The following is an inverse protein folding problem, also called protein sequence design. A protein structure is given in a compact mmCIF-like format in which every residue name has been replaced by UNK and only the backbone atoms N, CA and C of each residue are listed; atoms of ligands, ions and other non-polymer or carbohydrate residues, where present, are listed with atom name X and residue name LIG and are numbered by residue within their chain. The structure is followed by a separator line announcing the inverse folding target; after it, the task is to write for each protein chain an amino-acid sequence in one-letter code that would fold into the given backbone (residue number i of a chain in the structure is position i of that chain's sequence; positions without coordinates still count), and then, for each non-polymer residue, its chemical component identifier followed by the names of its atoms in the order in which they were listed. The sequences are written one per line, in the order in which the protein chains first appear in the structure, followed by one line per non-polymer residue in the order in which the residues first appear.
data_IF_593750095367
#
_entry.id   IF_593750095367
#
_cell.length_a   1.000
_cell.length_b   1.000
_cell.length_c   1.000
_cell.angle_alpha   90.00
_cell.angle_beta   90.00
_cell.angle_gamma   90.00
#
_symmetry.space_group_name_H-M   'P 1'
#
loop_
_entity.id
_entity.type
_entity.pdbx_description
1 polymer ?
#
# COMPACT_ATOMS: atom_id res chain seq x y z
N UNK A 1 7.96 -4.37 9.63
CA UNK A 1 7.84 -4.91 11.53
C UNK A 1 7.75 -3.62 12.31
N UNK A 2 9.59 -3.21 12.50
CA UNK A 2 9.72 -2.33 12.83
C UNK A 2 9.20 -0.94 13.06
N UNK A 3 8.61 -0.39 11.85
CA UNK A 3 7.78 0.99 11.61
C UNK A 3 6.24 0.80 11.98
N UNK A 4 5.74 -0.41 12.50
CA UNK A 4 4.61 -0.95 12.97
C UNK A 4 4.67 -0.38 14.65
N UNK A 5 5.74 -0.88 14.99
CA UNK A 5 5.67 -0.10 16.58
C UNK A 5 6.51 1.23 16.86
N UNK A 6 6.31 2.14 15.89
CA UNK A 6 6.46 3.54 15.90
C UNK A 6 5.65 3.48 15.24
N UNK A 7 4.23 3.60 15.83
CA UNK A 7 2.89 4.17 15.40
C UNK A 7 2.88 4.15 13.89
N UNK A 8 3.18 2.93 13.42
CA UNK A 8 2.57 2.74 11.74
C UNK A 8 3.95 3.41 11.53
N UNK A 9 4.93 3.96 11.72
CA UNK A 9 5.80 4.96 11.33
C UNK A 9 5.18 6.50 10.99
N UNK A 10 4.13 7.09 11.55
CA UNK A 10 3.55 8.20 11.53
C UNK A 10 4.80 9.04 11.79
N UNK A 11 5.39 8.88 12.57
CA UNK A 11 5.78 10.05 12.85
C UNK A 11 7.65 10.03 12.41
N UNK A 12 8.00 11.54 11.78
CA UNK A 12 9.14 12.05 11.25
C UNK A 12 10.76 11.03 11.49
N UNK A 13 11.13 10.45 12.81
CA UNK A 13 11.85 10.08 13.52
C UNK A 13 12.03 8.62 12.68
N UNK A 14 10.44 7.73 12.81
CA UNK A 14 10.32 6.40 11.89
C UNK A 14 10.77 6.38 10.94
N UNK A 15 10.33 7.17 9.82
CA UNK A 15 10.57 7.23 8.78
C UNK A 15 11.84 7.51 8.00
N UNK A 16 12.48 8.60 8.77
CA UNK A 16 14.21 8.64 8.79
C UNK A 16 14.84 7.81 9.01
N UNK A 17 14.37 7.23 9.97
CA UNK A 17 15.58 5.74 10.42
C UNK A 17 15.16 4.69 9.31
N UNK A 18 13.41 4.41 9.16
CA UNK A 18 13.50 3.74 8.27
C UNK A 18 14.22 3.84 6.41
N UNK A 19 14.18 5.29 6.35
CA UNK A 19 15.14 5.79 4.93
C UNK A 19 16.57 5.35 4.77
N UNK A 20 17.02 5.89 6.23
CA UNK A 20 18.63 5.49 6.67
C UNK A 20 19.06 3.85 6.47
N UNK A 21 17.98 3.40 6.79
CA UNK A 21 17.83 1.62 7.04
C UNK A 21 17.87 1.15 5.58
N UNK A 22 17.11 1.72 4.94
CA UNK A 22 17.12 1.07 3.60
C UNK A 22 18.06 1.50 2.66
N UNK A 23 18.53 2.15 2.88
CA UNK A 23 19.99 3.05 1.41
C UNK A 23 21.20 2.18 2.26
N UNK A 24 21.62 1.95 3.44
CA UNK A 24 21.78 1.10 3.88
C UNK A 24 22.30 -0.23 3.21
N UNK A 25 20.80 -1.00 3.48
CA UNK A 25 20.69 -2.09 2.81
C UNK A 25 20.82 -2.06 1.37
N UNK A 26 20.30 -0.82 0.70
CA UNK A 26 20.94 -0.68 -0.56
C UNK A 26 22.53 -0.76 -1.06
N UNK A 27 23.29 -0.34 -0.56
CA UNK A 27 24.99 0.36 -0.63
C UNK A 27 25.44 -0.80 0.26
N UNK A 28 24.96 -1.76 0.86
CA UNK A 28 25.49 -3.08 0.96
C UNK A 28 25.44 -3.87 0.30
N UNK A 29 24.36 -4.15 -0.29
CA UNK A 29 24.17 -5.08 -1.56
C UNK A 29 24.72 -4.58 -2.69
N UNK A 30 25.01 -3.45 -2.93
CA UNK A 30 25.71 -3.01 -3.88
C UNK A 30 27.80 -3.36 -3.90
N UNK A 31 27.66 -3.47 -2.51
CA UNK A 31 29.51 -3.63 -1.94
C UNK A 31 29.40 -4.89 -1.88
N UNK A 32 28.73 -5.51 -1.50
CA UNK A 32 28.56 -7.52 -1.07
C UNK A 32 28.64 -8.46 -2.30
N UNK A 33 27.54 -7.29 -3.87
CA UNK A 33 27.16 -8.03 -5.00
C UNK A 33 27.42 -7.71 -6.29
N UNK A 34 28.00 -6.14 -6.06
CA UNK A 34 28.44 -5.01 -7.49
C UNK A 34 26.77 -5.11 -7.68
N UNK A 35 26.73 -4.03 -8.80
CA UNK A 35 25.94 -3.15 -9.41
C UNK A 35 25.26 -4.65 -9.92
N UNK A 36 23.73 -5.01 -9.99
CA UNK A 36 22.60 -5.77 -10.59
C UNK A 36 22.16 -4.96 -11.82
N UNK A 37 22.36 -5.16 -12.98
CA UNK A 37 20.59 -4.81 -13.91
C UNK A 37 19.79 -4.33 -13.81
N UNK A 38 19.08 -3.21 -13.60
CA UNK A 38 17.88 -3.70 -12.92
C UNK A 38 17.23 -3.51 -14.62
N UNK A 39 15.75 -4.20 -14.04
CA UNK A 39 14.85 -3.78 -15.50
C UNK A 39 14.07 -2.99 -16.01
N UNK A 40 13.62 -2.63 -16.82
CA UNK A 40 12.89 -1.81 -17.48
C UNK A 40 11.95 -1.14 -16.46
N UNK A 41 10.76 -2.59 -16.28
CA UNK A 41 10.12 -1.84 -15.30
C UNK A 41 10.54 -1.30 -13.50
N UNK A 42 11.52 -2.19 -13.41
CA UNK A 42 11.88 -1.35 -11.92
C UNK A 42 12.78 0.12 -12.03
N UNK A 43 13.66 0.41 -13.45
CA UNK A 43 14.12 1.56 -13.83
C UNK A 43 12.59 2.51 -13.51
N UNK A 44 11.34 2.17 -14.24
CA UNK A 44 10.39 3.33 -14.18
C UNK A 44 9.80 3.52 -13.19
N UNK A 45 9.64 2.23 -12.54
CA UNK A 45 9.69 2.31 -10.83
C UNK A 45 9.80 3.54 -9.91
N UNK A 46 11.44 3.10 -9.92
CA UNK A 46 12.41 4.25 -8.96
C UNK A 46 12.67 5.32 -9.62
N UNK A 47 12.53 5.65 -11.06
CA UNK A 47 12.59 7.16 -11.95
C UNK A 47 11.07 7.54 -11.18
N UNK A 48 9.89 6.86 -11.43
CA UNK A 48 8.74 7.44 -11.32
C UNK A 48 8.73 8.09 -9.76
N UNK A 49 9.45 7.37 -8.63
CA UNK A 49 8.95 7.42 -7.21
C UNK A 49 10.54 8.55 -6.94
N UNK A 50 11.39 8.57 -7.77
CA UNK A 50 12.50 9.99 -7.34
C UNK A 50 11.97 10.96 -8.25
N UNK A 51 11.53 10.99 -9.01
CA UNK A 51 10.49 12.27 -9.59
C UNK A 51 9.22 12.63 -8.65
N UNK A 52 8.13 11.68 -8.32
CA UNK A 52 7.59 12.36 -7.60
C UNK A 52 8.18 12.59 -6.03
N UNK A 53 9.19 11.99 -5.48
CA UNK A 53 9.94 13.02 -4.23
C UNK A 53 10.45 13.84 -4.65
N UNK A 54 11.04 14.34 -5.96
CA UNK A 54 11.72 15.64 -6.28
C UNK A 54 10.21 16.26 -6.50
N UNK A 55 9.14 16.42 -7.14
CA UNK A 55 7.77 17.17 -7.03
C UNK A 55 7.63 17.38 -6.02
N UNK A 56 7.03 16.49 -5.03
CA UNK A 56 6.88 16.77 -3.96
C UNK A 56 7.46 17.88 -3.21
N UNK A 57 9.20 17.36 -2.99
CA UNK A 57 10.28 18.87 -2.28
C UNK A 57 9.47 19.92 -3.12
N UNK A 58 9.27 20.35 -4.66
CA UNK A 58 9.37 21.32 -5.40
C UNK A 58 8.00 22.28 -5.51
N UNK A 59 6.97 21.23 -4.69
CA UNK A 59 5.69 21.98 -4.19
C UNK A 59 5.67 22.91 -2.98
N UNK A 60 6.72 22.84 -2.36
CA UNK A 60 7.19 23.87 -1.40
C UNK A 60 7.23 25.07 -1.77
N UNK A 61 7.56 25.01 -3.06
CA UNK A 61 8.08 26.71 -3.91
C UNK A 61 6.42 27.24 -3.65
N UNK A 62 5.11 26.73 -3.96
CA UNK A 62 4.27 27.86 -4.13
C UNK A 62 2.81 27.18 -3.26
N UNK A 63 3.66 25.71 -2.32
CA UNK A 63 2.50 25.33 -0.70
C UNK A 63 2.31 26.86 0.06
N UNK A 64 1.15 26.88 0.49
CA UNK A 64 1.21 27.55 2.15
C UNK A 64 1.46 27.24 3.23
N UNK A 65 2.23 25.93 2.93
CA UNK A 65 2.78 25.38 4.06
C UNK A 65 4.61 24.49 3.30
N UNK A 66 5.30 25.35 2.83
CA UNK A 66 6.20 24.65 2.72
C UNK A 66 6.92 23.49 3.52
N UNK A 67 7.09 24.09 5.24
CA UNK A 67 7.45 22.98 5.60
C UNK A 67 6.93 21.79 5.92
N UNK A 68 5.54 22.00 5.53
CA UNK A 68 4.74 20.20 5.41
C UNK A 68 5.30 19.30 3.99
N UNK A 69 5.15 20.22 3.30
CA UNK A 69 5.74 19.86 1.80
C UNK A 69 7.11 19.22 1.71
N UNK A 70 8.24 19.88 2.92
CA UNK A 70 9.41 19.41 2.85
C UNK A 70 9.50 17.67 3.52
N UNK A 71 8.70 18.08 4.54
CA UNK A 71 8.14 16.67 5.40
C UNK A 71 7.88 15.59 4.59
N UNK A 72 7.34 15.94 3.50
CA UNK A 72 6.04 14.70 2.55
C UNK A 72 7.07 14.27 1.64
N UNK A 73 7.74 15.23 1.09
CA UNK A 73 9.08 14.74 0.28
C UNK A 73 10.26 13.80 1.08
N UNK A 74 10.32 13.82 2.67
CA UNK A 74 11.06 13.38 2.88
C UNK A 74 10.53 11.78 3.74
N UNK A 75 8.85 12.13 3.68
CA UNK A 75 7.98 10.39 3.33
C UNK A 75 8.07 9.93 2.52
N UNK A 76 7.92 10.57 1.56
CA UNK A 76 8.01 9.84 0.30
C UNK A 76 9.55 9.28 -0.21
N UNK A 77 10.59 9.96 0.34
CA UNK A 77 11.73 9.00 0.34
C UNK A 77 12.13 7.88 0.96
N UNK A 78 11.71 6.94 1.70
CA UNK A 78 11.02 6.00 2.19
C UNK A 78 10.59 5.38 1.39
N UNK A 79 9.76 5.57 0.66
CA UNK A 79 9.57 4.75 -0.59
C UNK A 79 10.08 4.18 -1.63
N UNK A 80 11.22 5.31 -2.48
CA UNK A 80 12.10 5.11 -3.30
C UNK A 80 13.28 4.49 -2.29
N UNK A 81 13.59 4.95 -0.82
CA UNK A 81 14.91 3.85 -0.42
C UNK A 81 14.20 2.40 -0.70
N UNK A 82 13.01 2.27 0.02
CA UNK A 82 12.84 0.85 -0.14
C UNK A 82 12.71 0.21 -1.82
N UNK A 83 12.49 0.66 -2.37
CA UNK A 83 12.51 0.32 -4.01
C UNK A 83 13.99 0.32 -4.25
N UNK A 84 14.63 0.71 -4.24
CA UNK A 84 16.23 0.43 -4.04
C UNK A 84 16.58 -0.47 -3.61
N UNK A 85 16.06 -0.44 -2.19
CA UNK A 85 17.16 -1.83 -1.37
C UNK A 85 16.81 -3.05 -2.31
N UNK A 86 15.31 -3.02 -2.38
CA UNK A 86 14.64 -4.49 -3.01
C UNK A 86 15.13 -4.92 -4.65
N UNK A 87 15.20 -3.75 -5.12
CA UNK A 87 16.26 -4.03 -6.57
C UNK A 87 17.83 -4.83 -6.46
N UNK A 88 18.14 -4.52 -5.44
CA UNK A 88 19.58 -5.36 -4.77
C UNK A 88 19.33 -6.29 -4.20
N UNK A 89 18.02 -6.97 -3.54
CA UNK A 89 18.02 -8.23 -2.68
C UNK A 89 17.13 -8.80 -3.05
N UNK A 90 16.72 -10.11 -3.63
CA UNK A 90 16.22 -11.02 -4.85
C UNK A 90 16.40 -12.08 -3.60
N UNK A 91 15.11 -12.72 -3.42
CA UNK A 91 14.71 -13.62 -2.37
C UNK A 91 13.71 -13.24 -1.49
N UNK A 92 13.52 -13.77 -0.08
CA UNK A 92 12.28 -14.19 0.45
C UNK A 92 11.32 -13.19 0.53
N UNK A 93 11.29 -11.65 0.02
CA UNK A 93 10.62 -10.77 0.88
C UNK A 93 9.25 -11.08 0.48
N UNK A 94 8.23 -12.07 0.06
CA UNK A 94 7.12 -12.10 0.44
C UNK A 94 7.12 -13.00 1.27
N UNK A 95 8.06 -13.74 1.98
CA UNK A 95 8.23 -14.28 3.48
C UNK A 95 8.39 -13.59 4.30
N UNK A 96 9.26 -12.74 4.15
CA UNK A 96 9.33 -11.31 5.09
C UNK A 96 8.21 -10.28 5.36
N UNK A 97 7.48 -10.72 4.43
CA UNK A 97 5.86 -9.89 4.41
C UNK A 97 5.14 -10.43 4.94
N UNK A 98 5.15 -11.58 5.01
CA UNK A 98 4.00 -12.23 5.97
C UNK A 98 4.39 -12.45 7.25
N UNK A 99 5.48 -12.70 7.57
CA UNK A 99 6.69 -13.15 8.95
C UNK A 99 6.25 -11.51 9.50
N UNK A 100 6.43 -10.40 9.01
CA UNK A 100 6.43 -9.45 9.52
C UNK A 100 5.02 -8.69 9.85
N UNK A 101 4.27 -9.12 9.20
CA UNK A 101 2.37 -8.56 9.36
C UNK A 101 2.32 -9.88 10.55
N UNK A 102 2.16 -11.14 10.20
CA UNK A 102 1.83 -12.07 10.94
C UNK A 102 2.41 -11.86 12.63
N UNK A 103 3.91 -11.39 12.74
CA UNK A 103 3.98 -11.01 14.33
C UNK A 103 3.80 -9.55 14.90
N UNK A 104 2.98 -8.56 13.81
CA UNK A 104 2.11 -7.24 14.36
C UNK A 104 1.24 -7.34 15.06
N UNK A 105 0.25 -8.85 14.12
CA UNK A 105 -1.16 -9.09 14.12
C UNK A 105 -1.51 -9.96 15.33
N UNK A 106 -0.22 -10.99 15.57
CA UNK A 106 0.05 -11.67 16.72
C UNK A 106 0.15 -10.71 17.85
N UNK A 107 1.40 -9.68 18.14
CA UNK A 107 1.17 -9.29 19.30
C UNK A 107 0.15 -8.02 19.77
N UNK A 108 -0.67 -7.77 18.51
CA UNK A 108 -2.40 -7.14 18.64
C UNK A 108 -3.04 -7.90 19.21
N UNK A 109 -3.33 -9.03 18.45
CA UNK A 109 -3.99 -9.85 18.85
C UNK A 109 -4.19 -10.30 20.27
N UNK A 110 -2.29 -10.65 21.16
CA UNK A 110 -1.98 -11.25 22.34
C UNK A 110 -2.60 -10.35 22.98
N UNK A 111 -1.95 -8.87 22.50
CA UNK A 111 -2.06 -7.33 23.96
C UNK A 111 -3.44 -7.50 24.09
N UNK A 112 -4.48 -7.98 23.31
CA UNK A 112 -6.71 -7.82 23.26
C UNK A 112 -6.99 -8.79 24.22
N UNK A 113 -6.23 -10.17 24.21
CA UNK A 113 -6.69 -11.21 24.68
C UNK A 113 -5.85 -11.06 26.36
N UNK A 114 -4.50 -10.56 26.53
CA UNK A 114 -3.98 -10.24 28.14
C UNK A 114 -4.91 -9.04 28.54
N UNK A 115 -4.89 -8.22 28.03
CA UNK A 115 -5.14 -6.68 28.80
C UNK A 115 -6.56 -6.48 28.68
N UNK A 116 -7.06 -6.96 27.13
CA UNK A 116 -8.65 -6.64 27.49
C UNK A 116 -8.98 -5.42 25.98
N UNK A 117 -9.86 -4.77 26.42
CA UNK A 117 -10.00 -3.33 25.73
C UNK A 117 -9.78 -2.45 26.26
N UNK A 118 -9.20 -1.17 25.67
CA UNK A 118 -8.72 -0.06 26.45
C UNK A 118 -9.66 0.25 27.41
N UNK A 119 -9.45 0.55 28.87
CA UNK A 119 -10.47 1.77 29.62
C UNK A 119 -9.43 2.81 30.04
N UNK A 120 -9.57 3.81 29.94
CA UNK A 120 -10.75 4.18 29.22
C UNK A 120 -10.65 3.97 27.59
N UNK A 121 -11.96 4.34 27.03
CA UNK A 121 -11.70 4.10 25.11
C UNK A 121 -11.42 4.87 24.37
N UNK A 122 -10.25 4.63 23.96
CA UNK A 122 -9.50 5.76 22.95
C UNK A 122 -10.73 6.70 22.95
N UNK A 123 -9.93 8.18 22.65
CA UNK A 123 -11.06 8.76 21.84
C UNK A 123 -11.34 9.02 20.41
N UNK A 124 -10.38 8.20 19.94
CA UNK A 124 -10.94 8.31 18.42
C UNK A 124 -11.21 6.78 17.63
N UNK A 125 -10.72 6.37 18.24
CA UNK A 125 -10.80 4.52 17.93
C UNK A 125 -12.09 3.75 18.46
N UNK A 126 -11.88 4.47 19.73
CA UNK A 126 -12.63 3.47 20.64
C UNK A 126 -12.31 2.63 21.73
N UNK A 127 -12.61 1.44 21.47
CA UNK A 127 -12.24 0.20 22.04
C UNK A 127 -11.87 -0.86 20.39
N UNK A 128 -11.44 -0.40 19.38
CA UNK A 128 -11.22 -1.00 18.14
C UNK A 128 -9.60 -1.45 18.46
N UNK A 129 -9.12 -2.34 17.81
CA UNK A 129 -7.86 -2.72 17.83
C UNK A 129 -6.90 -2.02 16.70
N UNK A 130 -6.07 -1.40 17.28
CA UNK A 130 -4.90 -0.12 16.78
C UNK A 130 -3.63 -0.51 16.75
N UNK A 131 -3.59 -1.31 18.32
CA UNK A 131 -1.95 -1.40 18.51
C UNK A 131 -1.15 -2.51 17.38
N UNK A 132 -0.14 -2.53 17.41
CA UNK A 132 0.78 -0.99 17.93
C UNK A 132 0.87 -0.11 16.68
N UNK A 133 0.36 -0.34 15.79
CA UNK A 133 -0.06 1.36 14.96
C UNK A 133 -0.92 2.61 15.28
N UNK A 134 -1.58 2.23 16.11
CA UNK A 134 -2.13 4.15 16.81
C UNK A 134 -3.14 3.84 15.57
N UNK A 135 -3.44 2.64 14.85
CA UNK A 135 -4.58 2.87 13.69
C UNK A 135 -5.51 1.90 13.46
N UNK A 136 -6.51 1.69 13.60
CA UNK A 136 -7.52 0.61 13.84
C UNK A 136 -7.67 0.35 11.99
N UNK A 137 -7.81 0.97 11.11
CA UNK A 137 -7.73 0.70 9.90
C UNK A 137 -6.23 0.50 9.02
N UNK A 138 -5.48 1.01 9.54
CA UNK A 138 -3.80 0.46 9.39
C UNK A 138 -3.62 -1.01 9.29
N UNK A 139 -4.08 -1.04 10.70
CA UNK A 139 -4.23 -2.38 11.09
C UNK A 139 -4.42 -3.52 10.17
N UNK A 140 -6.25 -2.82 9.72
CA UNK A 140 -6.71 -3.36 9.28
C UNK A 140 -6.55 -3.85 7.61
N UNK A 141 -5.81 -3.17 7.04
CA UNK A 141 -4.92 -3.10 5.80
C UNK A 141 -3.86 -3.57 5.61
N UNK A 142 -2.84 -4.12 6.79
CA UNK A 142 -2.13 -4.59 6.86
C UNK A 142 -2.28 -6.48 7.11
N UNK A 143 -3.77 -6.49 7.66
CA UNK A 143 -4.27 -7.78 7.95
C UNK A 143 -4.92 -8.25 6.51
N UNK A 144 -5.32 -7.29 5.73
CA UNK A 144 -5.72 -7.57 4.27
C UNK A 144 -4.78 -8.11 3.34
N UNK A 145 -3.67 -7.64 3.56
CA UNK A 145 -2.31 -8.04 2.50
C UNK A 145 -2.13 -8.93 2.99
N UNK A 146 -1.67 -9.54 4.44
CA UNK A 146 -1.10 -10.49 5.20
C UNK A 146 -2.42 -11.76 4.56
N UNK A 147 -3.64 -11.78 4.41
CA UNK A 147 -4.88 -12.69 4.39
C UNK A 147 -4.86 -13.06 3.01
N UNK A 148 -5.17 -12.19 2.14
CA UNK A 148 -4.70 -12.55 0.61
C UNK A 148 -3.43 -13.20 0.16
N UNK A 149 -2.09 -12.69 0.37
CA UNK A 149 -1.11 -13.83 0.54
C UNK A 149 -1.15 -15.14 1.13
N UNK A 150 -1.87 -15.18 2.55
CA UNK A 150 -1.53 -16.45 3.19
C UNK A 150 -2.31 -17.43 2.65
N UNK A 151 -4.08 -16.75 2.66
CA UNK A 151 -5.01 -17.59 1.77
C UNK A 151 -4.27 -18.17 0.13
N UNK A 152 -3.51 -17.62 -0.29
CA UNK A 152 -3.37 -17.89 -2.02
C UNK A 152 -1.93 -18.77 -1.59
N UNK A 153 -0.78 -19.22 -0.31
CA UNK A 153 -0.21 -20.30 0.30
C UNK A 153 -0.70 -21.05 0.29
N UNK A 154 -2.03 -21.43 1.51
CA UNK A 154 -2.70 -21.90 2.04
C UNK A 154 -3.09 -23.27 0.81
N UNK A 155 -3.85 -22.67 -0.05
CA UNK A 155 -4.21 -24.02 -1.30
C UNK A 155 -3.19 -24.41 -2.10
N UNK A 156 -2.51 -24.13 -2.02
CA UNK A 156 -1.60 -25.47 -3.03
C UNK A 156 -0.69 -26.33 -1.76
N UNK A 157 -0.45 -25.78 -0.45
CA UNK A 157 0.08 -26.64 0.71
C UNK A 157 0.06 -27.79 0.64
N UNK A 158 0.78 -28.81 0.38
CA UNK A 158 0.52 -30.29 0.32
C UNK A 158 1.11 -31.08 1.89
N UNK A 159 2.07 -29.86 2.40
CA UNK A 159 2.63 -30.74 3.47
C UNK A 159 1.97 -30.15 5.26
N UNK A 160 1.48 -30.78 5.85
CA UNK A 160 1.07 -30.41 7.05
C UNK A 160 1.46 -28.94 7.77
N UNK A 161 2.55 -28.98 8.11
CA UNK A 161 3.23 -27.34 8.49
C UNK A 161 2.93 -26.31 7.86
N UNK A 162 2.81 -26.44 6.24
CA UNK A 162 2.68 -25.81 5.68
C UNK A 162 0.98 -25.27 5.40
N UNK A 163 0.16 -25.99 5.73
CA UNK A 163 -1.30 -25.97 5.90
C UNK A 163 -1.41 -25.21 7.49
N UNK A 164 -0.61 -25.44 8.20
CA UNK A 164 -0.77 -25.28 9.92
C UNK A 164 -0.47 -23.99 9.83
N UNK A 165 0.74 -23.45 9.52
CA UNK A 165 1.40 -22.09 9.24
C UNK A 165 0.74 -21.14 8.47
N UNK A 166 0.28 -21.34 7.14
CA UNK A 166 -0.42 -20.07 6.22
C UNK A 166 -2.49 -20.18 6.95
N UNK A 167 -2.45 -21.07 7.20
CA UNK A 167 -3.83 -21.53 7.90
C UNK A 167 -4.07 -20.58 9.25
N UNK A 168 -2.81 -20.93 10.15
CA UNK A 168 -3.50 -20.29 11.22
C UNK A 168 -3.08 -18.53 11.35
N UNK A 169 -1.62 -18.09 10.31
CA UNK A 169 -1.80 -16.91 9.58
C UNK A 169 -3.10 -16.56 9.29
N UNK A 170 -4.23 -17.23 8.20
CA UNK A 170 -5.23 -16.37 7.32
C UNK A 170 -6.15 -16.73 8.74
N UNK A 171 -6.10 -17.28 9.85
CA UNK A 171 -7.16 -17.04 11.38
C UNK A 171 -6.97 -16.19 11.61
N UNK A 172 -5.54 -15.80 11.68
CA UNK A 172 -5.18 -14.68 12.68
C UNK A 172 -5.51 -13.59 12.16
N UNK A 173 -5.31 -13.23 10.58
CA UNK A 173 -5.36 -11.92 10.16
C UNK A 173 -7.07 -11.76 9.67
N UNK A 174 -7.94 -12.54 9.84
CA UNK A 174 -9.15 -12.72 9.87
C UNK A 174 -10.05 -12.28 11.46
N UNK A 175 -9.50 -13.26 12.65
CA UNK A 175 -9.13 -12.14 13.92
C UNK A 175 -9.19 -10.63 13.84
N UNK A 176 -7.71 -10.29 13.26
CA UNK A 176 -6.98 -9.15 13.12
C UNK A 176 -8.36 -8.13 12.99
N UNK A 177 -8.92 -8.54 11.53
CA UNK A 177 -9.92 -7.95 10.80
C UNK A 177 -11.08 -7.43 11.24
N UNK A 178 -11.57 -8.62 12.09
CA UNK A 178 -13.00 -8.53 12.25
C UNK A 178 -12.55 -7.54 14.20
N UNK A 179 -11.32 -7.73 14.90
CA UNK A 179 -11.35 -6.79 15.98
C UNK A 179 -10.86 -5.10 15.21
N UNK A 180 -10.67 -5.05 14.21
CA UNK A 180 -10.10 -4.10 13.73
C UNK A 180 -11.56 -3.03 13.52
N UNK A 181 -12.56 -3.72 13.35
CA UNK A 181 -13.75 -2.96 11.98
C UNK A 181 -13.74 -2.93 11.49
N UNK A 182 -12.40 -2.97 10.26
CA UNK A 182 -11.67 -2.27 9.24
C UNK A 182 -12.72 -2.89 8.02
N UNK A 183 -14.14 -1.89 7.39
CA UNK A 183 -14.72 -2.11 6.49
C UNK A 183 -14.16 -1.77 5.32
N UNK A 184 -13.04 -1.33 5.18
CA UNK A 184 -12.18 -1.03 3.95
C UNK A 184 -11.15 -2.22 3.68
N UNK A 185 -10.64 -2.17 5.01
CA UNK A 185 -9.66 -3.54 5.06
C UNK A 185 -10.37 -5.11 4.40
N UNK A 186 -11.62 -5.40 5.19
CA UNK A 186 -12.67 -6.19 4.51
C UNK A 186 -12.88 -6.94 3.36
N UNK A 187 -13.02 -5.53 2.47
CA UNK A 187 -13.38 -5.13 1.25
C UNK A 187 -11.90 -5.64 0.51
N UNK A 188 -11.03 -5.08 1.00
CA UNK A 188 -9.66 -5.07 0.13
C UNK A 188 -9.65 -6.52 0.14
N UNK A 189 -9.29 -7.21 1.51
CA UNK A 189 -8.41 -8.57 1.39
C UNK A 189 -9.57 -9.06 0.76
N UNK A 190 -10.81 -9.47 0.17
CA UNK A 190 -11.42 -9.87 -0.46
C UNK A 190 -11.56 -9.66 -1.69
N UNK A 191 -11.39 -8.43 -2.40
CA UNK A 191 -10.73 -8.00 -3.87
C UNK A 191 -9.71 -8.88 -3.94
N UNK A 192 -8.53 -8.55 -3.04
CA UNK A 192 -7.05 -8.77 -3.15
C UNK A 192 -6.75 -11.05 -2.83
N UNK A 193 -7.74 -10.82 -2.34
CA UNK A 193 -8.01 -12.55 -2.64
C UNK A 193 -8.67 -12.99 -3.49
N UNK A 194 -9.63 -12.61 -3.92
CA UNK A 194 -10.38 -13.11 -5.39
C UNK A 194 -9.76 -12.97 -6.20
N UNK A 195 -8.95 -11.73 -6.72
CA UNK A 195 -8.15 -11.67 -8.06
C UNK A 195 -6.86 -12.83 -7.77
N UNK A 196 -6.43 -13.05 -6.32
CA UNK A 196 -5.31 -13.89 -6.34
C UNK A 196 -5.60 -15.41 -6.57
N UNK A 197 -6.77 -15.89 -6.36
CA UNK A 197 -7.15 -17.27 -6.35
C UNK A 197 -7.70 -16.86 -7.89
N UNK A 198 -8.17 -15.95 -8.66
CA UNK A 198 -8.35 -16.05 -9.96
C UNK A 198 -7.17 -16.14 -10.88
N UNK A 199 -6.13 -15.61 -10.35
CA UNK A 199 -5.09 -15.90 -10.89
C UNK A 199 -4.19 -17.15 -11.08
N UNK A 200 -4.59 -17.87 -9.57
CA UNK A 200 -4.04 -19.19 -9.07
C UNK A 200 -4.67 -20.13 -10.09
N UNK A 201 -5.98 -19.82 -10.23
CA UNK A 201 -6.70 -20.81 -11.07
C UNK A 201 -6.51 -20.79 -12.80
N UNK A 202 -5.63 -19.84 -13.39
CA UNK A 202 -5.19 -20.24 -14.36
C UNK A 202 -6.74 -18.94 -15.46
N UNK A 203 -7.60 -18.07 -14.21
CA UNK A 203 -8.20 -17.56 -14.41
C UNK A 203 -8.00 -15.84 -15.28
N UNK A 204 -6.82 -15.74 -16.03
CA UNK A 204 -6.49 -14.25 -15.47
C UNK A 204 -7.59 -13.53 -16.81
N UNK A 205 -8.74 -13.54 -17.26
CA UNK A 205 -9.80 -12.63 -17.66
C UNK A 205 -10.75 -12.34 -16.57
N UNK A 206 -10.90 -13.56 -15.70
CA UNK A 206 -11.20 -13.36 -14.30
C UNK A 206 -11.03 -12.95 -13.34
N UNK A 207 -9.67 -12.51 -13.32
CA UNK A 207 -8.87 -11.74 -11.82
C UNK A 207 -8.83 -10.48 -13.11
N UNK A 208 -8.70 -9.90 -13.75
CA UNK A 208 -8.77 -9.05 -14.89
C UNK A 208 -10.00 -8.08 -14.61
N UNK A 209 -11.18 -8.66 -14.73
CA UNK A 209 -12.41 -8.57 -14.92
C UNK A 209 -12.76 -8.06 -12.97
N UNK A 210 -12.41 -8.90 -12.75
CA UNK A 210 -12.34 -8.39 -10.52
C UNK A 210 -11.92 -7.06 -10.50
N UNK A 211 -10.36 -6.88 -10.95
CA UNK A 211 -9.86 -6.19 -10.75
C UNK A 211 -10.11 -4.96 -11.23
N UNK A 212 -10.99 -4.77 -12.56
CA UNK A 212 -11.38 -3.76 -12.98
C UNK A 212 -12.68 -3.32 -12.57
N UNK A 213 -13.57 -4.21 -12.41
CA UNK A 213 -15.01 -3.55 -11.41
C UNK A 213 -14.61 -3.34 -10.47
N UNK A 214 -13.33 -3.82 -9.43
CA UNK A 214 -13.00 -2.96 -8.06
C UNK A 214 -12.64 -1.36 -8.66
N UNK A 215 -11.60 -1.28 -9.41
CA UNK A 215 -11.39 -0.03 -9.64
C UNK A 215 -12.05 0.99 -10.33
N UNK A 216 -13.27 0.51 -10.95
CA UNK A 216 -14.73 1.04 -11.62
C UNK A 216 -15.31 1.31 -9.96
N UNK A 217 -15.81 0.96 -9.32
CA UNK A 217 -16.10 1.06 -7.75
C UNK A 217 -15.51 2.24 -7.28
N UNK A 218 -14.02 1.59 -6.61
CA UNK A 218 -13.36 2.69 -6.09
C UNK A 218 -13.88 4.06 -6.79
N UNK A 219 -13.38 4.15 -8.24
CA UNK A 219 -13.37 5.52 -9.08
C UNK A 219 -15.08 6.39 -8.54
N UNK A 220 -15.78 5.71 -8.66
CA UNK A 220 -17.36 5.66 -8.51
C UNK A 220 -17.45 5.95 -7.20
N UNK A 221 -17.24 5.57 -6.02
CA UNK A 221 -16.99 6.12 -5.11
C UNK A 221 -16.24 7.86 -4.71
N UNK A 222 -15.27 7.35 -5.29
CA UNK A 222 -14.31 8.79 -5.07
C UNK A 222 -15.04 10.03 -5.60
N UNK A 223 -16.00 9.68 -6.98
CA UNK A 223 -16.34 10.83 -7.42
C UNK A 223 -17.52 11.23 -7.79
N UNK A 224 -18.48 10.34 -6.49
CA UNK A 224 -19.44 10.52 -6.19
C UNK A 224 -20.00 11.95 -5.66
N UNK A 225 -20.72 13.42 -6.24
CA UNK A 225 -20.73 14.53 -5.64
C UNK A 225 -21.17 14.44 -4.05
N UNK A 226 -20.91 14.76 -2.96
CA UNK A 226 -21.19 15.76 -1.68
C UNK A 226 -23.33 15.52 -1.90
N UNK A 227 -24.15 15.13 -1.56
CA UNK A 227 -25.41 15.22 -1.69
C UNK A 227 -26.10 13.87 -1.36
N UNK A 228 -27.69 13.81 -1.51
CA UNK A 228 -28.42 12.99 -0.74
C UNK A 228 -28.27 11.56 -0.82
N UNK A 229 -27.19 10.89 -1.71
CA UNK A 229 -26.99 9.82 -1.70
C UNK A 229 -25.55 9.69 -0.96
N UNK A 230 -24.42 10.94 -1.39
CA UNK A 230 -23.38 10.77 -0.67
C UNK A 230 -24.04 10.92 1.19
N UNK A 231 -24.89 11.44 1.44
CA UNK A 231 -25.27 11.73 2.59
C UNK A 231 -25.56 10.66 3.54
N UNK A 232 -27.19 9.91 2.54
CA UNK A 232 -26.70 8.50 3.08
C UNK A 232 -25.90 7.49 3.29
N UNK A 233 -24.70 8.20 2.40
CA UNK A 233 -23.70 6.75 2.52
C UNK A 233 -22.37 7.53 3.68
N UNK A 234 -22.64 8.44 3.93
CA UNK A 234 -21.96 9.03 4.92
C UNK A 234 -22.60 9.12 6.75
N UNK A 235 -24.06 9.10 6.69
CA UNK A 235 -24.45 8.83 8.01
C UNK A 235 -24.27 6.75 8.26
N UNK A 236 -23.66 6.07 7.09
CA UNK A 236 -23.71 4.36 6.99
C UNK A 236 -21.66 4.09 7.30
N UNK A 237 -20.96 5.22 6.73
CA UNK A 237 -20.07 4.89 5.83
C UNK A 237 -18.20 6.21 6.71
N UNK A 238 -19.14 7.05 7.45
CA UNK A 238 -18.51 7.92 8.22
C UNK A 238 -18.26 9.36 7.11
N UNK A 239 -17.09 9.90 7.83
CA UNK A 239 -17.04 11.48 7.32
C UNK A 239 -16.17 11.50 6.16
N UNK A 240 -15.79 9.97 5.33
CA UNK A 240 -14.82 10.34 4.08
C UNK A 240 -16.08 10.79 2.88
N UNK A 241 -17.24 10.55 2.76
CA UNK A 241 -17.49 11.64 1.28
C UNK A 241 -17.42 13.50 1.26
N UNK A 242 -17.09 13.91 2.71
CA UNK A 242 -16.75 15.08 2.91
C UNK A 242 -15.34 15.27 2.79
N UNK A 243 -14.56 14.71 2.74
CA UNK A 243 -12.79 14.33 3.26
C UNK A 243 -12.96 14.83 1.71
N UNK A 244 -13.60 13.76 0.52
CA UNK A 244 -13.43 13.43 -0.88
C UNK A 244 -13.93 15.15 -1.89
N UNK A 245 -15.38 15.66 -1.12
CA UNK A 245 -15.57 16.37 -1.71
C UNK A 245 -14.86 18.06 -1.50
N UNK A 246 -14.03 18.23 -0.19
CA UNK A 246 -12.96 19.31 -0.14
C UNK A 246 -12.38 19.10 -1.06
N UNK A 247 -11.39 17.99 -1.05
CA UNK A 247 -10.74 17.30 -2.02
C UNK A 247 -10.61 18.00 -3.64
N UNK A 248 -11.78 17.38 -3.78
CA UNK A 248 -12.43 17.70 -5.41
C UNK A 248 -12.64 19.40 -5.58
N UNK A 249 -12.48 19.77 -4.51
CA UNK A 249 -13.09 21.51 -4.92
C UNK A 249 -11.49 22.06 -4.86
N UNK A 250 -10.26 21.90 -4.39
CA UNK A 250 -8.98 21.88 -4.16
C UNK A 250 -8.06 21.29 -5.70
N UNK A 251 -8.96 19.86 -6.26
CA UNK A 251 -8.70 19.96 -7.87
C UNK A 251 -9.32 20.80 -8.64
N UNK A 252 -10.24 21.20 -8.51
CA UNK A 252 -10.87 21.80 -9.21
C UNK A 252 -10.30 23.15 -9.61
N UNK A 253 -9.41 24.09 -8.77
CA UNK A 253 -8.97 24.99 -8.24
C UNK A 253 -7.46 25.13 -8.96
N UNK A 254 -6.88 24.11 -8.24
CA UNK A 254 -5.82 23.86 -8.69
C UNK A 254 -4.58 22.17 -9.56
N UNK A 255 -5.55 22.01 -10.83
CA UNK A 255 -5.68 20.58 -11.33
C UNK A 255 -4.60 19.96 -11.84
N UNK A 256 -3.30 20.96 -11.97
CA UNK A 256 -2.07 20.17 -12.77
C UNK A 256 -1.06 20.61 -11.54
N UNK A 257 -0.67 21.05 -10.95
CA UNK A 257 0.04 21.16 -9.66
C UNK A 257 -0.10 21.25 -8.15
N UNK A 258 -1.32 21.14 -8.39
CA UNK A 258 -2.44 21.16 -6.77
C UNK A 258 -1.53 22.30 -5.82
N UNK A 259 -2.14 22.35 -4.58
CA UNK A 259 -1.93 23.24 -3.75
C UNK A 259 -0.68 23.19 -2.78
N UNK A 260 0.01 22.13 -3.03
CA UNK A 260 1.43 21.92 -2.36
C UNK A 260 0.99 20.73 -0.99
N UNK A 261 2.14 19.46 -1.54
CA UNK A 261 2.00 18.55 -0.43
C UNK A 261 1.71 18.60 0.93
N UNK A 262 0.74 18.27 1.84
CA UNK A 262 0.51 18.35 3.21
C UNK A 262 -0.17 19.42 3.16
N UNK A 263 -0.95 19.97 2.48
CA UNK A 263 -1.66 20.72 2.49
C UNK A 263 -3.19 20.55 2.95
N UNK A 264 -3.99 19.70 3.05
CA UNK A 264 -5.14 19.19 2.13
C UNK A 264 -5.98 19.32 3.99
N UNK A 265 -4.82 19.03 4.84
CA UNK A 265 -5.84 20.09 6.20
C UNK A 265 -6.34 21.43 6.50
N UNK A 266 -5.26 22.42 5.93
CA UNK A 266 -5.54 23.99 5.61
C UNK A 266 -7.19 23.97 4.86
N UNK A 267 -7.38 23.52 3.66
CA UNK A 267 -8.52 23.31 3.03
C UNK A 267 -9.46 22.83 3.99
N UNK A 268 -9.28 22.29 4.63
CA UNK A 268 -10.43 21.16 5.75
C UNK A 268 -10.91 22.05 6.61
N UNK A 269 -9.46 22.92 6.90
CA UNK A 269 -10.23 23.71 8.29
C UNK A 269 -10.76 25.00 7.59
N UNK A 270 -10.47 25.52 6.16
CA UNK A 270 -11.61 26.22 6.20
C UNK A 270 -12.74 26.24 5.47
N UNK A 271 -13.00 24.88 4.97
CA UNK A 271 -14.35 24.51 4.50
C UNK A 271 -15.28 23.38 4.80
N UNK A 272 -14.32 22.81 5.82
CA UNK A 272 -15.22 21.92 6.24
C UNK A 272 -16.88 22.08 6.85
N UNK A 273 -17.44 20.62 6.04
CA UNK A 273 -19.07 20.92 6.19
C UNK A 273 -19.80 20.47 8.02
N UNK A 274 -18.57 19.65 7.93
CA UNK A 274 -19.00 18.94 9.60
C UNK A 274 -17.76 19.53 10.85
N UNK A 275 -17.43 19.43 12.31
CA UNK A 275 -16.89 19.34 12.99
C UNK A 275 -15.79 18.25 13.11
N UNK A 276 -15.56 17.85 12.21
CA UNK A 276 -14.59 16.94 12.68
C UNK A 276 -13.46 17.17 12.15
N UNK A 277 -12.36 17.09 12.77
CA UNK A 277 -11.31 17.18 12.50
C UNK A 277 -10.43 16.63 11.54
N UNK A 278 -9.56 16.46 10.37
CA UNK A 278 -8.90 15.71 9.88
C UNK A 278 -7.55 16.45 9.18
N UNK A 279 -6.39 15.57 9.16
CA UNK A 279 -5.20 16.20 8.28
C UNK A 279 -5.18 15.71 7.07
N UNK A 280 -5.84 14.35 6.74
CA UNK A 280 -5.99 13.31 5.24
C UNK A 280 -6.83 13.70 4.58
N UNK A 281 -7.02 13.72 2.95
CA UNK A 281 -8.61 13.26 2.47
C UNK A 281 -8.71 11.73 2.13
N UNK A 282 -8.30 10.83 3.41
CA UNK A 282 -8.42 9.38 3.53
C UNK A 282 -8.44 9.03 2.35
N UNK A 283 -7.92 9.42 1.11
CA UNK A 283 -7.55 8.76 -0.38
C UNK A 283 -6.28 9.10 -0.52
N UNK A 284 -5.26 8.12 -0.61
CA UNK A 284 -4.12 8.49 -1.50
C UNK A 284 -4.36 8.95 -2.68
N UNK A 285 -4.90 8.40 -3.86
CA UNK A 285 -5.10 9.10 -5.44
C UNK A 285 -6.16 10.50 -5.14
N UNK A 286 -7.03 10.41 -4.24
CA UNK A 286 -7.94 11.89 -4.36
C UNK A 286 -6.99 12.81 -3.50
N UNK A 287 -6.30 12.92 -2.40
CA UNK A 287 -5.16 13.49 -1.82
C UNK A 287 -3.97 13.84 -2.50
N UNK A 288 -3.22 13.11 -3.08
CA UNK A 288 -2.35 13.81 -4.23
C UNK A 288 -2.92 14.05 -5.23
N UNK A 289 -3.77 14.32 -5.69
CA UNK A 289 -4.43 14.86 -6.52
C UNK A 289 -5.06 16.32 -6.11
N UNK A 290 -5.05 16.41 -4.94
CA UNK A 290 -5.62 18.18 -4.61
C UNK A 290 -4.17 18.73 -4.49
N UNK A 291 -3.08 18.20 -3.97
CA UNK A 291 -2.13 18.38 -3.38
C UNK A 291 -1.35 18.72 -4.39
N UNK A 292 -0.73 17.54 -5.38
CA UNK A 292 0.41 17.21 -6.49
C UNK A 292 -0.24 17.69 -8.03
N UNK A 293 -1.65 17.73 -7.70
CA UNK A 293 -2.24 17.47 -8.95
C UNK A 293 -2.12 16.74 -10.42
N UNK A 294 -2.25 16.51 -11.54
CA UNK A 294 -2.13 15.67 -12.39
C UNK A 294 -1.10 15.36 -12.51
N UNK A 295 0.15 16.00 -12.04
CA UNK A 295 1.77 15.72 -12.30
C UNK A 295 1.90 14.88 -11.53
N UNK A 296 1.45 15.07 -10.03
CA UNK A 296 1.96 14.01 -9.11
C UNK A 296 1.36 12.60 -9.36
N UNK A 297 -0.46 13.12 -9.33
CA UNK A 297 -1.37 11.57 -9.72
C UNK A 297 -0.47 10.60 -10.80
N UNK A 298 0.20 11.37 -11.94
CA UNK A 298 0.93 10.81 -12.82
C UNK A 298 2.30 9.68 -12.74
N UNK A 299 2.85 10.21 -11.94
CA UNK A 299 3.74 10.09 -11.64
C UNK A 299 4.10 8.76 -10.03
N UNK A 300 2.90 8.71 -9.41
CA UNK A 300 2.01 8.26 -8.98
C UNK A 300 1.40 6.82 -9.69
N UNK A 301 1.37 7.00 -10.37
CA UNK A 301 0.43 6.00 -11.50
C UNK A 301 1.83 5.21 -12.42
N UNK A 302 2.86 6.02 -12.97
CA UNK A 302 4.14 5.41 -13.33
C UNK A 302 4.93 4.16 -11.98
N UNK A 303 4.54 4.89 -10.77
CA UNK A 303 5.46 3.80 -9.84
C UNK A 303 4.20 2.54 -9.55
N UNK A 304 3.09 2.70 -9.95
CA UNK A 304 2.21 1.52 -9.14
C UNK A 304 1.73 0.72 -10.16
N UNK A 305 1.57 1.44 -11.43
CA UNK A 305 1.03 0.50 -12.17
C UNK A 305 2.16 -0.49 -13.18
N UNK A 306 3.41 -0.38 -13.09
CA UNK A 306 4.39 -1.58 -13.31
C UNK A 306 4.02 -2.94 -12.67
N UNK A 307 4.10 -2.55 -11.83
CA UNK A 307 4.45 -3.99 -10.42
C UNK A 307 2.37 -4.61 -10.75
N UNK A 308 1.53 -3.94 -10.91
CA UNK A 308 0.06 -4.46 -11.06
C UNK A 308 -0.22 -5.25 -12.73
N UNK A 309 0.67 -4.31 -13.80
CA UNK A 309 1.03 -4.90 -14.89
C UNK A 309 1.29 -7.02 -14.73
N UNK A 310 2.98 -6.63 -14.02
CA UNK A 310 3.24 -7.72 -14.04
C UNK A 310 2.16 -8.85 -13.13
N UNK A 311 1.39 -8.37 -11.97
CA UNK A 311 0.39 -9.21 -11.15
C UNK A 311 -0.65 -9.56 -12.21
N UNK A 312 -1.48 -9.11 -13.09
CA UNK A 312 -1.80 -9.47 -14.45
C UNK A 312 -1.35 -10.45 -15.68
N UNK A 313 -0.25 -10.38 -15.52
CA UNK A 313 0.79 -11.30 -15.96
C UNK A 313 0.33 -12.50 -15.65
N UNK A 314 0.04 -12.94 -14.85
CA UNK A 314 0.21 -14.06 -13.62
C UNK A 314 1.83 -14.22 -12.97
N UNK A 315 2.60 -13.14 -12.79
CA UNK A 315 3.98 -13.61 -12.27
C UNK A 315 3.76 -14.19 -10.97
N UNK A 316 2.92 -13.90 -9.84
CA UNK A 316 3.08 -14.34 -8.92
C UNK A 316 1.49 -13.95 -7.80
N UNK A 317 0.94 -15.08 -8.11
CA UNK A 317 -0.83 -14.38 -7.47
C UNK A 317 -0.65 -14.06 -5.63
N UNK A 318 0.06 -14.71 -5.12
CA UNK A 318 0.41 -14.17 -3.88
C UNK A 318 0.52 -12.81 -3.62
N UNK A 319 2.14 -12.68 -4.55
CA UNK A 319 1.86 -11.03 -4.04
C UNK A 319 1.24 -10.55 -4.88
N UNK A 320 0.28 -10.94 -6.04
CA UNK A 320 -0.28 -9.86 -6.88
C UNK A 320 -1.67 -9.16 -5.97
N UNK A 321 -2.16 -10.68 -5.11
CA UNK A 321 -2.85 -10.07 -4.11
C UNK A 321 -3.35 -9.70 -3.29
N UNK A 322 -2.21 -9.52 -2.43
CA UNK A 322 -1.06 -8.42 -1.77
C UNK A 322 -1.55 -7.57 -2.26
N UNK A 323 -0.72 -7.30 -3.32
CA UNK A 323 -0.37 -6.03 -3.95
C UNK A 323 -1.83 -4.97 -4.07
N UNK A 324 -2.67 -6.05 -4.66
CA UNK A 324 -4.36 -5.23 -5.33
C UNK A 324 -5.07 -5.12 -3.77
N UNK A 325 -4.41 -6.08 -2.82
CA UNK A 325 -5.74 -5.63 -1.52
C UNK A 325 -5.09 -4.26 -0.86
N UNK A 326 -3.77 -4.04 -1.08
CA UNK A 326 -3.06 -2.38 -0.48
C UNK A 326 -3.10 -1.37 -2.06
N UNK A 327 -3.60 -1.95 -2.88
CA UNK A 327 -4.03 -0.39 -4.01
C UNK A 327 -5.51 0.11 -4.15
N UNK A 328 -6.17 -1.24 -3.12
CA UNK A 328 -7.97 -0.82 -3.17
C UNK A 328 -7.45 -0.04 -2.07
N UNK A 329 -7.38 -0.52 -0.77
CA UNK A 329 -7.41 0.16 0.34
C UNK A 329 -6.89 1.37 0.40
N UNK A 330 -5.49 1.36 -0.38
CA UNK A 330 -5.20 2.85 -0.33
C UNK A 330 -6.50 4.14 -0.82
N UNK A 331 -7.42 3.30 -1.62
CA UNK A 331 -7.96 4.59 -2.70
C UNK A 331 -9.08 5.16 -1.39
N UNK A 332 -9.34 4.45 -0.13
CA UNK A 332 -10.40 4.78 0.88
C UNK A 332 -9.63 5.21 2.12
N UNK A 333 -8.46 5.09 2.07
CA UNK A 333 -8.00 5.74 3.41
C UNK A 333 -6.31 6.29 3.21
N UNK A 334 -5.52 6.78 4.02
CA UNK A 334 -4.35 7.50 4.51
C UNK A 334 -3.22 6.73 4.70
N UNK A 335 -3.23 5.45 3.77
CA UNK A 335 -2.25 4.02 4.30
C UNK A 335 -0.31 4.75 3.61
N UNK A 336 -0.68 5.87 2.88
CA UNK A 336 0.47 6.01 2.40
C UNK A 336 1.40 7.34 3.58
N UNK A 337 0.85 7.58 4.75
CA UNK A 337 0.93 8.26 5.81
C UNK A 337 1.40 7.46 7.13
N UNK A 338 1.25 5.94 7.10
CA UNK A 338 1.63 4.78 7.61
C UNK A 338 2.05 4.17 7.10
N UNK A 339 3.77 4.36 6.62
CA UNK A 339 4.37 3.68 6.00
C UNK A 339 4.70 1.94 6.60
N UNK A 340 4.36 1.72 7.38
CA UNK A 340 4.08 0.14 7.80
C UNK A 340 3.39 -0.25 6.52
N UNK A 341 2.24 0.12 6.67
CA UNK A 341 1.20 -0.29 5.73
C UNK A 341 1.60 -0.37 4.03
N UNK A 342 2.50 1.17 3.76
CA UNK A 342 2.70 1.05 2.28
C UNK A 342 3.76 0.37 2.33
N UNK A 343 4.64 0.28 2.96
CA UNK A 343 6.50 -0.87 2.59
C UNK A 343 5.63 -2.12 2.56
N UNK A 344 4.61 -2.59 3.38
CA UNK A 344 4.10 -3.84 2.64
C UNK A 344 3.58 -3.67 1.93
N UNK A 345 2.82 -3.07 1.00
CA UNK A 345 2.12 -2.74 -0.12
C UNK A 345 3.44 -2.89 -1.29
N UNK A 346 4.36 -2.21 -1.54
CA UNK A 346 5.44 -2.05 -2.09
C UNK A 346 6.26 -3.34 -1.91
N UNK A 347 6.35 -4.14 -0.79
CA UNK A 347 7.34 -5.24 -0.58
C UNK A 347 6.67 -6.32 -2.22
N UNK A 348 5.50 -6.07 -1.84
CA UNK A 348 4.27 -7.36 -2.92
C UNK A 348 4.76 -6.64 -4.22
N UNK A 349 4.51 -5.57 -4.34
CA UNK A 349 4.71 -5.63 -5.85
C UNK A 349 6.42 -5.41 -6.38
N UNK A 350 7.03 -4.92 -5.66
CA UNK A 350 8.49 -5.16 -5.77
C UNK A 350 8.96 -6.74 -6.23
N UNK A 351 8.22 -8.12 -5.53
CA UNK A 351 8.31 -9.66 -5.44
C UNK A 351 7.89 -9.50 -7.06
N UNK A 352 6.46 -9.28 -7.34
CA UNK A 352 6.33 -9.16 -9.10
C UNK A 352 7.55 -8.62 -10.11
N UNK A 353 7.93 -7.42 -9.42
CA UNK A 353 8.97 -7.13 -10.80
C UNK A 353 10.29 -7.78 -10.68
N UNK A 354 10.95 -8.59 -9.51
CA UNK A 354 11.98 -9.79 -9.04
C UNK A 354 11.82 -11.07 -9.93
N UNK A 355 10.26 -10.97 -9.76
CA UNK A 355 9.93 -12.65 -10.34
C UNK A 355 9.86 -12.85 -11.55
N UNK A 356 9.29 -11.50 -12.46
CA UNK A 356 9.47 -11.60 -13.52
C UNK A 356 10.32 -11.50 -14.05
N UNK A 357 11.32 -10.64 -13.97
CA UNK A 357 13.16 -10.98 -14.07
C UNK A 357 13.45 -12.10 -14.81
N UNK A 358 13.26 -13.00 -13.28
CA UNK A 358 14.18 -13.97 -13.22
C UNK A 358 13.28 -15.60 -13.93
N UNK A 359 11.98 -15.01 -14.32
CA UNK A 359 11.04 -15.99 -15.11
C UNK A 359 11.78 -15.73 -16.62
N UNK A 360 12.11 -14.00 -17.45
CA UNK A 360 12.44 -14.02 -18.35
C UNK A 360 13.90 -14.30 -18.94
N UNK A 361 14.79 -14.19 -17.94
CA UNK A 361 16.51 -14.52 -18.16
C UNK A 361 15.93 -15.89 -18.18
N UNK A 362 15.57 -17.03 -17.26
CA UNK A 362 15.10 -18.08 -17.65
C UNK A 362 14.66 -18.80 -19.09
N UNK A 363 13.62 -18.08 -19.50
CA UNK A 363 13.37 -18.39 -21.28
C UNK A 363 14.45 -18.01 -21.98
N UNK A 364 15.34 -17.13 -21.93
CA UNK A 364 16.35 -16.62 -22.86
C UNK A 364 17.14 -18.03 -22.70
N UNK A 365 17.84 -18.07 -21.55
CA UNK A 365 18.85 -19.30 -21.42
C UNK A 365 18.43 -20.53 -22.38
N UNK A 366 17.12 -20.70 -21.95
CA UNK A 366 16.73 -22.22 -22.80
C UNK A 366 16.48 -21.97 -24.47
N UNK A 367 16.64 -20.64 -24.50
CA UNK A 367 15.85 -20.15 -26.07
C UNK A 367 17.57 -20.86 -26.49
N UNK A 368 18.67 -20.41 -26.04
CA UNK A 368 20.19 -19.89 -26.22
C UNK A 368 20.82 -21.35 -26.27
N UNK A 369 20.22 -22.17 -25.36
CA UNK A 369 20.72 -23.69 -25.34
C UNK A 369 19.89 -24.64 -26.55
N UNK A 370 18.76 -23.97 -26.69
CA UNK A 370 18.50 -24.81 -27.97
C UNK A 370 19.20 -24.77 -29.11
N UNK A 371 19.37 -23.34 -29.47
CA UNK A 371 19.74 -22.46 -30.68
C UNK A 371 21.50 -23.23 -30.53
N UNK A 372 22.18 -23.74 -29.71
CA UNK A 372 23.56 -24.20 -29.51
C UNK A 372 23.31 -25.69 -29.47
N UNK A 373 22.18 -26.29 -29.33
CA UNK A 373 21.82 -27.73 -29.10
C UNK A 373 21.76 -28.41 -30.83
N UNK A 374 21.12 -27.37 -32.04
CA UNK A 374 20.96 -27.85 -33.20
C UNK A 374 22.24 -27.37 -34.40
N UNK A 375 23.38 -27.26 -33.71
CA UNK A 375 24.20 -26.87 -34.49
C UNK A 375 25.54 -27.74 -33.99
#
# INVERSE_FOLDING_TARGET
MLLSFADGGFFPNAWRAATAAFLCVAALAVVLRGWTSATRAQTIVAGALAALTAWTAFSAVWSPDPAGSVLEAQRTLVYLSLVLATAMVAGALLTGVLAGIGSVCAYAVGQRLLEGSPEPPDPFEGTLLQEPLGYANGLGALAAIGLAVAITRLLPARRLRERALNGGLASLFVVTLLLTGSRGGVVAALVGTAVAVALRSGRLRLARGIGAVAALALVVALALPAGSLADDLAERGGDRPWYWHVAWEEVAEAPLAGKGAGTFYLAWLERQPIPTGTLDAHSLYLELLSELGLVGLALLGLALVPPLVSAFRGVDAAAAGGYVAFLFHAGLDWDCELPAVTVAGLLCGATLLVRENASSGRAERLHLRQAKGDS
#
